data_IF_782848967454
#
_entry.id   IF_782848967454
#
_cell.length_a   1.000
_cell.length_b   1.000
_cell.length_c   1.000
_cell.angle_alpha   90.00
_cell.angle_beta   90.00
_cell.angle_gamma   90.00
#
_symmetry.space_group_name_H-M   'P 1'
#
loop_
_entity.id
_entity.type
_entity.pdbx_description
1 polymer ?
#
# COMPACT_ATOMS: atom_id res chain seq x y z
N UNK A 1 -15.02 13.06 -14.48
CA UNK A 1 -15.49 12.83 -13.61
C UNK A 1 -14.91 11.24 -13.15
N UNK A 2 -14.61 10.56 -15.14
CA UNK A 2 -13.39 9.46 -14.45
C UNK A 2 -11.94 9.49 -13.95
N UNK A 3 -11.28 10.84 -13.57
CA UNK A 3 -10.10 10.84 -13.21
C UNK A 3 -10.06 9.86 -11.35
N UNK A 4 -11.47 9.65 -10.86
CA UNK A 4 -11.34 9.60 -9.76
C UNK A 4 -11.10 7.81 -9.12
N UNK A 5 -11.56 7.23 -10.44
CA UNK A 5 -11.52 5.70 -10.12
C UNK A 5 -10.62 4.91 -10.66
N UNK A 6 -9.47 5.66 -11.47
CA UNK A 6 -8.48 5.21 -11.77
C UNK A 6 -7.13 5.55 -10.93
N UNK A 7 -7.61 6.71 -10.21
CA UNK A 7 -6.30 7.03 -8.96
C UNK A 7 -6.49 6.02 -7.61
N UNK A 8 -7.64 5.70 -7.57
CA UNK A 8 -7.80 4.76 -6.37
C UNK A 8 -7.25 3.15 -6.93
N UNK A 9 -7.51 2.69 -8.05
CA UNK A 9 -7.39 1.43 -8.32
C UNK A 9 -5.44 1.58 -8.38
N UNK A 10 -4.89 2.68 -8.73
CA UNK A 10 -3.19 2.60 -8.58
C UNK A 10 -2.98 2.67 -7.30
N UNK A 11 -3.86 3.37 -6.37
CA UNK A 11 -3.24 3.24 -4.89
C UNK A 11 -3.42 1.97 -4.46
N UNK A 12 -5.03 1.37 -4.56
CA UNK A 12 -4.93 -0.66 -4.52
C UNK A 12 -3.77 -1.26 -5.04
N UNK A 13 -3.46 -1.20 -6.14
CA UNK A 13 -2.34 -1.99 -6.57
C UNK A 13 -0.86 -1.61 -6.60
N UNK A 14 -0.96 -0.22 -5.84
CA UNK A 14 0.51 0.34 -5.25
C UNK A 14 0.52 -0.75 -3.88
N UNK A 15 -0.53 -0.72 -3.01
CA UNK A 15 -0.89 -0.94 -1.60
C UNK A 15 -0.08 -2.54 -2.04
N UNK A 16 -0.88 -3.11 -2.34
CA UNK A 16 -0.33 -4.45 -2.89
C UNK A 16 0.63 -4.92 -3.11
N UNK A 17 1.32 -4.24 -4.32
CA UNK A 17 2.87 -4.77 -4.73
C UNK A 17 3.48 -4.03 -3.31
N UNK A 18 3.70 -2.99 -2.29
CA UNK A 18 4.21 -3.11 -1.30
C UNK A 18 4.09 -4.62 -0.32
N UNK A 19 2.85 -4.63 0.04
CA UNK A 19 2.38 -5.63 1.03
C UNK A 19 3.13 -6.96 0.27
N UNK A 20 3.13 -7.07 -0.97
CA UNK A 20 4.30 -8.80 -1.18
C UNK A 20 5.52 -8.38 -0.95
N UNK A 21 6.55 -7.25 -0.73
CA UNK A 21 7.07 -6.92 -0.80
C UNK A 21 7.85 -6.92 0.91
N UNK A 22 6.80 -6.83 1.52
CA UNK A 22 6.62 -6.93 3.13
C UNK A 22 6.74 -8.59 3.29
N UNK A 23 5.73 -8.89 2.60
CA UNK A 23 6.10 -10.66 2.27
C UNK A 23 7.14 -11.49 2.39
N UNK A 24 7.53 -11.19 0.87
CA UNK A 24 8.92 -11.80 1.03
C UNK A 24 10.29 -11.43 1.35
N UNK A 25 10.01 -9.94 2.33
CA UNK A 25 11.23 -9.71 3.00
C UNK A 25 11.33 -10.57 4.00
N UNK A 26 9.78 -10.42 4.36
CA UNK A 26 9.70 -11.63 6.31
C UNK A 26 10.29 -12.68 5.39
N UNK A 27 9.83 -13.46 4.54
CA UNK A 27 9.99 -14.84 4.38
C UNK A 27 11.71 -14.57 3.97
N UNK A 28 12.74 -14.01 3.87
CA UNK A 28 13.52 -13.77 3.35
C UNK A 28 14.85 -14.00 4.63
N UNK A 29 13.86 -13.04 5.82
CA UNK A 29 14.73 -13.24 7.13
C UNK A 29 15.05 -11.40 7.47
N UNK A 30 14.90 -10.45 6.71
CA UNK A 30 14.89 -9.31 6.37
C UNK A 30 13.60 -8.05 6.97
N UNK A 31 13.78 -8.45 8.45
CA UNK A 31 12.84 -7.79 9.16
C UNK A 31 13.07 -6.19 9.35
N UNK A 32 13.97 -5.67 8.75
CA UNK A 32 13.90 -4.27 8.47
C UNK A 32 13.18 -4.15 7.68
N UNK A 33 13.40 -4.37 6.24
CA UNK A 33 12.80 -4.52 4.99
C UNK A 33 11.02 -4.18 4.89
N UNK A 34 11.01 -5.68 5.56
CA UNK A 34 9.97 -6.12 5.59
C UNK A 34 9.13 -5.02 6.78
N UNK A 35 9.20 -4.27 7.97
CA UNK A 35 8.78 -3.54 8.72
C UNK A 35 9.27 -2.14 7.88
N UNK A 36 9.54 -1.94 7.09
CA UNK A 36 10.04 -0.38 6.31
C UNK A 36 8.53 -0.52 5.32
N UNK A 37 8.11 -1.43 4.37
CA UNK A 37 7.84 -1.79 3.42
C UNK A 37 6.25 -1.72 3.63
N UNK A 38 5.71 -2.75 4.92
CA UNK A 38 4.59 -2.43 5.63
C UNK A 38 4.08 -1.06 6.06
N UNK A 39 4.84 -0.42 6.82
CA UNK A 39 4.92 1.02 7.55
C UNK A 39 4.47 1.57 5.68
N UNK A 40 5.15 1.40 4.93
CA UNK A 40 4.83 2.55 3.52
C UNK A 40 3.98 1.69 2.83
N UNK A 41 3.20 0.76 2.97
CA UNK A 41 2.61 0.33 1.66
C UNK A 41 1.25 0.38 3.18
N UNK A 42 0.63 -0.09 4.97
CA UNK A 42 0.04 0.70 5.32
C UNK A 42 -0.09 2.14 5.25
N UNK A 43 0.59 3.48 5.27
CA UNK A 43 0.39 4.30 5.09
C UNK A 43 -0.18 5.05 4.01
N UNK A 44 0.25 4.45 2.76
CA UNK A 44 -0.34 4.59 1.32
C UNK A 44 -1.59 3.78 1.70
N UNK A 45 -2.26 2.77 2.13
CA UNK A 45 -3.47 2.33 2.44
C UNK A 45 -4.32 3.33 3.15
N UNK A 46 -3.85 3.92 4.05
CA UNK A 46 -4.75 4.68 5.19
C UNK A 46 -4.90 6.03 4.23
N UNK A 47 -4.09 6.53 3.66
CA UNK A 47 -4.20 8.02 2.65
C UNK A 47 -5.09 7.70 1.50
N UNK A 48 -4.85 6.62 0.55
CA UNK A 48 -6.18 6.35 -0.23
C UNK A 48 -7.69 5.80 0.65
N UNK A 49 -7.62 5.34 1.48
CA UNK A 49 -8.44 4.95 2.36
C UNK A 49 -9.21 6.42 2.65
N UNK A 50 -8.53 7.04 3.74
CA UNK A 50 -8.68 8.56 3.90
C UNK A 50 -9.51 9.31 2.71
N UNK A 51 -8.55 9.84 1.53
CA UNK A 51 -9.11 9.74 0.46
C UNK A 51 -10.51 9.96 0.22
N UNK A 52 -10.79 8.61 0.19
CA UNK A 52 -12.32 7.77 -0.38
C UNK A 52 -13.14 8.20 0.58
N UNK A 53 -12.77 7.67 1.73
CA UNK A 53 -13.98 7.97 2.83
C UNK A 53 -14.20 9.36 3.15
N UNK A 54 -13.66 10.43 2.75
CA UNK A 54 -14.47 11.82 3.27
C UNK A 54 -15.52 12.13 2.32
N UNK A 55 -16.48 11.31 2.10
CA UNK A 55 -17.24 12.26 0.92
C UNK A 55 -18.38 10.55 1.23
#
# INVERSE_FOLDING_TARGET
MQQRHALGLLFVVLALSFAGIALAAARAGEWVVAFAAAALGAWLATMAARGLRRR
#
